data_IF_500202938393
#
_entry.id   IF_500202938393
#
_cell.length_a   1.000
_cell.length_b   1.000
_cell.length_c   1.000
_cell.angle_alpha   90.00
_cell.angle_beta   90.00
_cell.angle_gamma   90.00
#
_symmetry.space_group_name_H-M   'P 1'
#
loop_
_entity.id
_entity.type
_entity.pdbx_description
1 polymer ?
#
# COMPACT_ATOMS: atom_id res chain seq x y z
N UNK A 1 30.66 0.07 -1.37
CA UNK A 1 29.47 0.77 -1.72
C UNK A 1 28.85 -0.01 -2.63
N UNK A 2 27.24 -0.19 -2.03
CA UNK A 2 26.37 -0.63 -2.93
C UNK A 2 25.77 0.04 -4.28
N UNK A 3 26.21 -1.00 -5.75
CA UNK A 3 25.78 -0.19 -6.69
C UNK A 3 24.47 0.36 -6.99
N UNK A 4 24.16 1.26 -7.78
CA UNK A 4 22.65 1.22 -7.94
C UNK A 4 21.43 0.21 -8.23
N UNK A 5 22.07 -1.00 -9.31
CA UNK A 5 21.20 -2.33 -9.50
C UNK A 5 21.40 -2.58 -8.30
N UNK A 6 22.03 -3.52 -7.03
CA UNK A 6 22.13 -4.07 -6.15
C UNK A 6 21.26 -3.47 -5.00
N UNK A 7 21.36 -2.16 -5.22
CA UNK A 7 20.30 -1.10 -4.01
C UNK A 7 19.11 -1.25 -4.82
N UNK A 8 18.64 -1.69 -5.84
CA UNK A 8 17.52 -1.50 -6.78
C UNK A 8 16.51 -3.36 -6.50
N UNK A 9 17.66 -3.82 -6.38
CA UNK A 9 17.29 -5.42 -6.37
C UNK A 9 17.28 -5.46 -4.86
N UNK A 10 17.31 -5.26 -3.88
CA UNK A 10 17.15 -5.19 -2.42
C UNK A 10 15.97 -4.18 -2.49
N UNK A 11 15.81 -3.19 -2.60
CA UNK A 11 14.56 -2.77 -2.85
C UNK A 11 13.09 -3.42 -3.41
N UNK A 12 13.29 -3.89 -4.28
CA UNK A 12 12.52 -4.70 -4.99
C UNK A 12 12.56 -5.91 -4.00
N UNK A 13 13.60 -6.54 -3.67
CA UNK A 13 13.31 -7.60 -2.49
C UNK A 13 12.21 -7.31 -0.77
N UNK A 14 12.27 -6.09 -0.67
CA UNK A 14 11.45 -5.63 0.29
C UNK A 14 10.29 -5.19 -0.17
N UNK A 15 10.32 -4.80 -1.20
CA UNK A 15 8.49 -4.85 -1.43
C UNK A 15 7.76 -6.25 -1.77
N UNK A 16 8.16 -6.97 -2.54
CA UNK A 16 8.05 -8.57 -2.23
C UNK A 16 7.62 -9.39 -0.60
N UNK A 17 8.30 -8.68 -0.31
CA UNK A 17 8.29 -9.12 1.30
C UNK A 17 7.46 -8.44 1.84
N UNK A 18 7.33 -7.33 1.64
CA UNK A 18 6.27 -6.18 2.33
C UNK A 18 4.72 -7.01 1.80
N UNK A 19 4.74 -7.39 0.81
CA UNK A 19 3.36 -8.17 -0.57
C UNK A 19 2.69 -8.90 0.76
N UNK A 20 3.69 -9.66 1.21
CA UNK A 20 3.37 -11.36 1.64
C UNK A 20 3.08 -10.98 3.25
N UNK A 21 3.57 -9.70 3.85
CA UNK A 21 2.96 -9.17 4.96
C UNK A 21 1.94 -9.02 5.25
N UNK A 22 1.76 -7.83 3.84
CA UNK A 22 0.15 -7.30 3.76
C UNK A 22 -0.70 -8.04 3.38
N UNK A 23 -0.63 -9.57 2.96
CA UNK A 23 -1.59 -10.44 2.57
C UNK A 23 -1.97 -11.26 3.87
N UNK A 24 -1.00 -11.32 4.72
CA UNK A 24 -1.08 -12.04 5.96
C UNK A 24 -1.83 -11.07 7.02
N UNK A 25 -1.27 -9.60 6.79
CA UNK A 25 -2.41 -8.79 7.52
C UNK A 25 -3.72 -9.06 7.50
N UNK A 26 -4.68 -8.97 6.07
CA UNK A 26 -5.52 -8.60 5.26
C UNK A 26 -6.21 -9.75 6.09
N UNK A 27 -5.46 -11.19 5.78
CA UNK A 27 -6.29 -12.08 5.94
C UNK A 27 -6.73 -12.50 7.26
N UNK A 28 -5.83 -12.19 8.10
CA UNK A 28 -6.13 -11.93 9.89
C UNK A 28 -6.92 -11.62 9.94
N UNK A 29 -7.44 -10.36 9.71
CA UNK A 29 -8.46 -8.93 10.12
C UNK A 29 -9.40 -9.60 9.33
N UNK A 30 -9.45 -10.24 8.36
CA UNK A 30 -10.70 -10.45 7.44
C UNK A 30 -11.40 -11.58 7.96
N UNK A 31 -10.73 -12.90 9.07
CA UNK A 31 -11.01 -13.52 9.85
C UNK A 31 -11.23 -13.36 11.08
N UNK A 32 -10.58 -11.98 11.17
CA UNK A 32 -11.19 -11.30 12.87
C UNK A 32 -12.52 -10.57 12.87
N UNK A 33 -13.16 -10.12 11.51
CA UNK A 33 -13.87 -9.60 11.13
C UNK A 33 -15.44 -10.50 10.87
N UNK A 34 -14.88 -12.12 10.05
CA UNK A 34 -15.94 -12.95 9.94
C UNK A 34 -15.97 -13.32 11.41
N UNK A 35 -15.11 -13.35 12.44
CA UNK A 35 -15.75 -14.47 13.80
C UNK A 35 -16.34 -13.00 15.09
N UNK A 36 -16.39 -12.05 14.24
CA UNK A 36 -17.18 -10.53 15.14
C UNK A 36 -18.61 -11.14 15.36
N UNK A 37 -19.11 -11.76 16.15
CA UNK A 37 -20.67 -12.12 15.89
C UNK A 37 -21.75 -11.27 15.31
N UNK A 38 -23.23 -11.22 15.46
CA UNK A 38 -24.04 -10.32 15.58
C UNK A 38 -24.06 -10.06 17.06
N UNK A 39 -24.48 -8.46 17.24
CA UNK A 39 -23.70 -8.06 18.46
C UNK A 39 -25.16 -8.15 19.14
N UNK A 40 -25.21 -8.59 20.66
CA UNK A 40 -26.13 -8.43 21.40
C UNK A 40 -26.77 -6.87 21.49
N UNK A 41 -27.84 -6.92 21.87
CA UNK A 41 -28.92 -5.45 22.03
C UNK A 41 -27.96 -4.48 22.65
N UNK A 42 -27.21 -5.24 23.91
CA UNK A 42 -26.37 -4.55 24.66
C UNK A 42 -25.01 -3.80 24.96
N UNK A 43 -24.47 -4.90 23.75
CA UNK A 43 -22.96 -4.37 23.44
C UNK A 43 -22.73 -4.07 21.36
N UNK A 44 -23.92 -3.80 20.95
CA UNK A 44 -23.97 -2.85 19.32
C UNK A 44 -23.29 -2.38 19.44
N UNK A 45 -22.98 -0.98 20.17
CA UNK A 45 -22.36 -0.21 19.60
C UNK A 45 -20.84 -0.55 19.64
N UNK A 46 -20.43 -0.92 20.87
CA UNK A 46 -19.20 -1.43 21.24
C UNK A 46 -18.46 -2.12 19.60
N UNK A 47 -19.20 -3.02 19.24
CA UNK A 47 -19.21 -4.57 19.15
C UNK A 47 -19.01 -3.76 17.27
N UNK A 48 -19.97 -2.98 17.18
CA UNK A 48 -20.16 -2.07 15.81
C UNK A 48 -18.96 -0.98 15.22
N UNK A 49 -18.70 -0.41 16.57
CA UNK A 49 -17.57 0.55 16.50
C UNK A 49 -16.25 -0.19 15.61
N UNK A 50 -15.72 -1.62 16.31
CA UNK A 50 -14.83 -2.61 16.20
C UNK A 50 -14.63 -2.82 15.21
N UNK A 51 -15.95 -3.41 14.50
CA UNK A 51 -16.33 -4.04 13.11
C UNK A 51 -15.92 -2.77 12.04
N UNK A 52 -16.29 -1.53 12.46
CA UNK A 52 -16.35 -0.50 11.86
C UNK A 52 -14.79 -0.24 11.18
N UNK A 53 -13.71 -0.16 12.78
CA UNK A 53 -12.16 0.08 12.62
C UNK A 53 -11.74 -1.10 11.94
N UNK A 54 -11.68 -2.52 12.15
CA UNK A 54 -11.34 -3.44 11.13
C UNK A 54 -11.60 -3.23 9.98
N UNK A 55 -12.60 -2.85 9.54
CA UNK A 55 -12.91 -2.64 8.19
C UNK A 55 -11.99 -1.38 7.33
N UNK A 56 -12.02 -0.47 8.12
CA UNK A 56 -11.35 0.93 7.65
C UNK A 56 -9.94 0.16 7.56
N UNK A 57 -9.28 -0.66 8.57
CA UNK A 57 -7.76 -0.77 8.28
C UNK A 57 -7.54 -1.95 7.16
N UNK A 58 -8.64 -2.73 7.27
CA UNK A 58 -8.65 -3.78 5.96
C UNK A 58 -8.57 -2.97 4.44
N UNK A 59 -9.26 -1.84 4.13
CA UNK A 59 -9.32 -0.65 3.34
C UNK A 59 -7.67 -0.15 3.06
N UNK A 60 -7.60 0.06 4.12
CA UNK A 60 -6.32 1.01 4.30
C UNK A 60 -4.63 -0.12 3.48
N UNK A 61 -4.88 -1.56 4.24
CA UNK A 61 -3.98 -2.35 3.89
C UNK A 61 -4.05 -3.15 2.10
N UNK A 62 -5.10 -2.71 2.14
CA UNK A 62 -5.68 -2.85 0.71
C UNK A 62 -4.85 -1.93 -0.31
N UNK A 63 -5.54 -0.53 -0.03
CA UNK A 63 -4.79 0.13 -1.02
C UNK A 63 -3.50 0.22 -0.81
N UNK A 64 -2.78 0.12 0.06
CA UNK A 64 -0.98 -0.64 0.16
C UNK A 64 -0.89 -1.54 -0.80
N UNK A 65 -1.55 -2.22 -0.80
CA UNK A 65 -1.10 -3.69 -1.66
C UNK A 65 -1.32 -3.50 -3.03
N UNK A 66 -2.07 -2.50 -3.44
CA UNK A 66 -1.92 -1.99 -5.20
C UNK A 66 -0.81 -1.32 -4.97
N UNK A 67 -0.34 -0.42 -4.40
CA UNK A 67 0.72 0.17 -4.99
C UNK A 67 2.13 -0.80 -4.49
N UNK A 68 2.05 -1.67 -3.98
CA UNK A 68 2.96 -2.63 -3.41
C UNK A 68 3.00 -3.32 -5.21
N UNK A 69 1.79 -4.03 -5.05
CA UNK A 69 1.63 -4.86 -6.79
C UNK A 69 1.94 -4.17 -7.85
N UNK A 70 1.43 -2.91 -8.10
CA UNK A 70 2.36 -2.07 -9.11
C UNK A 70 3.57 -2.02 -8.94
N UNK A 71 4.47 -1.83 -8.16
CA UNK A 71 5.64 -1.46 -7.97
C UNK A 71 6.72 -2.98 -8.46
N UNK A 72 5.64 -4.07 -7.92
CA UNK A 72 6.27 -5.27 -8.61
C UNK A 72 6.21 -5.68 -10.10
N UNK A 73 5.17 -5.04 -10.79
CA UNK A 73 4.82 -5.49 -11.71
C UNK A 73 5.42 -4.15 -12.41
N UNK A 74 6.13 -3.36 -12.02
CA UNK A 74 7.53 -2.32 -12.54
C UNK A 74 8.66 -2.92 -12.42
N UNK A 75 8.76 -3.80 -11.41
CA UNK A 75 9.80 -4.49 -11.62
C UNK A 75 10.05 -5.51 -12.39
N UNK A 76 9.08 -6.22 -12.54
CA UNK A 76 8.96 -7.33 -13.92
C UNK A 76 9.11 -6.77 -15.02
N UNK A 77 8.41 -5.56 -15.68
CA UNK A 77 8.81 -5.15 -16.60
C UNK A 77 10.10 -4.10 -16.92
N UNK A 78 10.84 -4.17 -15.99
CA UNK A 78 11.97 -3.39 -16.30
C UNK A 78 12.01 -1.62 -16.18
N UNK A 79 10.58 -1.30 -14.84
CA UNK A 79 10.64 -0.27 -15.16
C UNK A 79 10.56 0.71 -13.74
N UNK A 80 11.14 -0.36 -12.72
CA UNK A 80 10.89 -0.11 -11.53
C UNK A 80 11.97 1.39 -11.07
N UNK A 81 11.29 2.21 -10.27
CA UNK A 81 12.05 3.11 -9.56
C UNK A 81 11.93 4.17 -11.20
N UNK A 82 11.20 4.07 -12.01
CA UNK A 82 10.69 5.15 -12.87
C UNK A 82 9.16 5.64 -12.90
N UNK A 83 9.17 6.99 -12.46
CA UNK A 83 7.21 7.28 -12.33
C UNK A 83 6.29 7.45 -13.40
N UNK A 84 5.35 5.78 -12.97
CA UNK A 84 4.19 5.80 -13.96
C UNK A 84 3.72 6.76 -14.73
N UNK A 85 3.20 8.47 -14.34
CA UNK A 85 2.93 9.13 -14.73
C UNK A 85 3.61 10.19 -15.81
N UNK A 86 5.19 10.39 -15.21
CA UNK A 86 5.97 11.53 -15.55
C UNK A 86 7.03 10.77 -16.51
N UNK A 87 7.48 9.58 -16.53
CA UNK A 87 8.21 9.04 -17.13
C UNK A 87 9.48 9.41 -16.52
N UNK A 88 9.92 10.03 -15.31
CA UNK A 88 11.34 10.65 -14.85
C UNK A 88 11.64 9.38 -13.87
N UNK A 89 13.13 9.16 -13.68
CA UNK A 89 13.37 8.71 -12.38
C UNK A 89 12.71 8.82 -10.59
N UNK A 90 12.11 8.20 -10.18
CA UNK A 90 12.19 8.38 -8.79
C UNK A 90 12.96 8.82 -7.94
N UNK A 91 13.36 9.61 -7.42
CA UNK A 91 14.39 10.12 -6.53
C UNK A 91 14.66 8.85 -5.67
N UNK A 92 16.12 7.97 -5.50
CA UNK A 92 16.44 6.91 -4.94
C UNK A 92 16.26 7.18 -3.39
N UNK A 93 16.44 8.59 -2.58
CA UNK A 93 16.10 8.43 -1.57
C UNK A 93 14.89 8.23 -0.97
N UNK A 94 14.13 8.95 -2.12
CA UNK A 94 12.39 8.63 -1.98
C UNK A 94 12.22 6.85 -1.67
N UNK A 95 12.98 5.89 -2.95
CA UNK A 95 12.73 4.75 -2.93
C UNK A 95 13.21 3.66 -1.43
N UNK A 96 14.44 4.82 -1.47
CA UNK A 96 14.75 4.11 0.11
C UNK A 96 13.89 4.02 1.47
N UNK A 97 13.30 5.20 1.18
CA UNK A 97 11.72 5.33 2.24
C UNK A 97 10.78 4.55 2.12
N UNK A 98 10.39 4.67 0.73
CA UNK A 98 9.42 4.25 -0.23
C UNK A 98 9.66 3.30 -0.91
N UNK A 99 9.64 2.08 -0.66
CA UNK A 99 10.23 1.19 -1.77
C UNK A 99 8.85 0.90 -3.00
N UNK A 100 8.01 0.96 -2.46
CA UNK A 100 6.97 0.38 -3.60
C UNK A 100 6.49 1.62 -4.37
N UNK A 101 7.13 3.05 -4.20
CA UNK A 101 6.74 4.05 -4.77
C UNK A 101 6.80 3.78 -6.18
N UNK A 102 5.44 4.65 -6.96
CA UNK A 102 5.17 4.11 -8.44
C UNK A 102 5.29 5.41 -8.77
N UNK A 103 5.24 6.46 -8.57
CA UNK A 103 4.94 8.31 -8.53
C UNK A 103 6.46 8.77 -8.11
N UNK A 104 6.71 9.67 -8.92
CA UNK A 104 7.79 10.76 -8.08
C UNK A 104 6.94 11.73 -7.14
N UNK A 105 7.38 12.20 -6.44
CA UNK A 105 6.93 13.12 -5.07
C UNK A 105 5.71 14.25 -5.71
N UNK A 106 6.44 14.89 -6.96
CA UNK A 106 5.55 15.88 -7.89
C UNK A 106 4.26 15.21 -8.44
N UNK A 107 4.18 14.13 -9.46
CA UNK A 107 3.31 13.36 -9.31
C UNK A 107 2.14 12.79 -8.34
N UNK A 108 3.11 12.62 -7.27
CA UNK A 108 2.05 11.80 -6.28
C UNK A 108 0.95 12.79 -5.70
N UNK A 109 2.16 14.45 -5.26
CA UNK A 109 1.10 15.60 -4.91
C UNK A 109 0.07 15.86 -5.67
N UNK A 110 0.07 15.52 -6.92
CA UNK A 110 -0.98 16.03 -8.05
C UNK A 110 -1.90 15.15 -8.14
N UNK A 111 -1.80 13.76 -7.80
CA UNK A 111 -2.88 12.81 -7.99
C UNK A 111 -3.33 13.21 -6.46
N UNK A 112 -3.14 13.26 -5.51
CA UNK A 112 -3.58 13.46 -4.19
C UNK A 112 -4.51 14.74 -4.01
N UNK A 113 -4.08 15.67 -4.90
CA UNK A 113 -5.11 17.12 -5.46
C UNK A 113 -6.38 16.66 -5.86
N UNK A 114 -5.81 15.99 -7.54
CA UNK A 114 -7.03 15.67 -7.91
C UNK A 114 -8.60 15.00 -6.83
N UNK A 115 -7.58 14.04 -6.24
CA UNK A 115 -8.79 13.18 -5.28
C UNK A 115 -9.63 13.84 -4.50
N UNK A 116 -8.67 15.19 -3.47
CA UNK A 116 -9.30 16.14 -2.68
C UNK A 116 -10.82 16.93 -3.37
N UNK A 117 -10.17 16.87 -4.83
CA UNK A 117 -11.25 18.03 -5.22
C UNK A 117 -12.54 17.20 -6.11
N UNK A 118 -12.45 15.77 -6.26
CA UNK A 118 -13.65 15.01 -6.00
C UNK A 118 -14.25 13.99 -5.33
N UNK A 119 -13.64 14.68 -3.96
CA UNK A 119 -14.67 14.60 -2.72
C UNK A 119 -15.93 15.29 -2.28
N UNK A 120 -16.99 14.73 -2.13
CA UNK A 120 -17.97 15.52 -2.26
C UNK A 120 -18.37 16.62 -0.64
#
# INVERSE_FOLDING_TARGET
MTSAIEQQDLDIAKVRETREELLDDIESLRRDLRSMAEPSADEADVDAYEREKTWALIQRLQAKLESVERAIQAAERGTYGICESCGKRIDPARLEILPEATMCLDCQRQFERRVRRYRP
#
